data_IF_977900370752
#
_entry.id   IF_977900370752
#
_cell.length_a   1.000
_cell.length_b   1.000
_cell.length_c   1.000
_cell.angle_alpha   90.00
_cell.angle_beta   90.00
_cell.angle_gamma   90.00
#
_symmetry.space_group_name_H-M   'P 1'
#
loop_
_entity.id
_entity.type
_entity.pdbx_description
1 polymer ?
#
# COMPACT_ATOMS: atom_id res chain seq x y z
N UNK A 1 4.99 23.28 -26.08
CA UNK A 1 5.37 22.58 -24.36
C UNK A 1 5.00 21.99 -23.09
N UNK A 2 4.19 20.67 -23.30
CA UNK A 2 3.73 20.04 -22.68
C UNK A 2 3.66 20.05 -20.73
N UNK A 3 5.20 20.90 -20.84
CA UNK A 3 5.72 20.93 -19.32
C UNK A 3 4.63 22.11 -18.55
N UNK A 4 4.24 23.28 -19.10
CA UNK A 4 3.28 24.40 -18.92
C UNK A 4 2.01 23.86 -18.23
N UNK A 5 1.46 23.05 -18.29
CA UNK A 5 -0.03 22.39 -18.13
C UNK A 5 0.35 21.63 -17.02
N UNK A 6 1.37 20.91 -16.69
CA UNK A 6 1.27 20.33 -16.06
C UNK A 6 1.31 20.81 -14.15
N UNK A 7 1.62 22.29 -14.14
CA UNK A 7 1.63 22.67 -12.73
C UNK A 7 0.11 23.56 -13.07
N UNK A 8 -0.93 23.63 -13.71
CA UNK A 8 -2.01 24.22 -13.68
C UNK A 8 -3.05 23.18 -13.37
N UNK A 9 -2.64 21.91 -12.92
CA UNK A 9 -2.80 21.08 -12.68
C UNK A 9 -3.39 20.67 -11.16
N UNK A 10 -2.60 21.58 -10.34
CA UNK A 10 -2.79 21.30 -9.13
C UNK A 10 -1.99 20.23 -8.18
N UNK A 11 -0.95 19.66 -9.19
CA UNK A 11 -0.48 18.57 -8.07
C UNK A 11 0.46 18.75 -7.87
N UNK A 12 0.87 18.21 -6.37
CA UNK A 12 1.70 18.83 -5.27
C UNK A 12 3.25 18.10 -5.85
N UNK A 13 3.97 18.89 -5.16
CA UNK A 13 5.28 18.50 -4.92
C UNK A 13 5.84 18.18 -6.32
N UNK A 14 5.80 18.60 -7.57
CA UNK A 14 6.39 18.07 -8.36
C UNK A 14 7.28 18.77 -9.59
N UNK A 15 8.67 17.69 -9.40
CA UNK A 15 9.87 18.44 -10.60
C UNK A 15 9.43 17.58 -11.41
N UNK A 16 9.24 18.79 -12.53
CA UNK A 16 9.88 17.70 -13.94
C UNK A 16 11.31 18.06 -14.10
N UNK A 17 11.63 16.71 -14.74
CA UNK A 17 13.32 16.64 -14.96
C UNK A 17 13.41 15.72 -16.18
N UNK A 18 13.70 16.45 -17.37
CA UNK A 18 13.49 15.50 -18.81
C UNK A 18 12.66 14.89 -19.21
N UNK A 19 11.53 15.60 -18.85
CA UNK A 19 10.01 14.66 -18.68
C UNK A 19 9.81 13.58 -17.96
N UNK A 20 10.59 13.36 -16.61
CA UNK A 20 10.38 12.36 -15.53
C UNK A 20 9.64 13.74 -14.57
N UNK A 21 8.68 13.14 -13.45
CA UNK A 21 8.24 13.40 -12.91
C UNK A 21 8.90 12.60 -11.32
N UNK A 22 9.76 13.46 -10.61
CA UNK A 22 10.23 13.14 -8.86
C UNK A 22 9.42 13.54 -8.30
N UNK A 23 9.36 12.45 -7.05
CA UNK A 23 8.44 12.80 -5.61
C UNK A 23 9.53 12.42 -4.79
N UNK A 24 10.47 13.02 -3.72
CA UNK A 24 11.41 12.13 -3.01
C UNK A 24 12.48 11.44 -3.87
N UNK A 25 12.76 12.21 -4.43
CA UNK A 25 13.86 11.84 -5.76
C UNK A 25 13.61 10.06 -6.41
N UNK A 26 12.30 10.11 -6.49
CA UNK A 26 11.72 8.90 -7.14
C UNK A 26 11.51 9.14 -8.27
N UNK A 27 11.15 8.58 -9.25
CA UNK A 27 10.70 8.67 -10.64
C UNK A 27 9.53 8.56 -10.52
N UNK A 28 8.30 9.26 -11.01
CA UNK A 28 6.91 8.79 -11.05
C UNK A 28 6.32 8.79 -12.79
N UNK A 29 4.81 8.52 -12.35
CA UNK A 29 3.99 8.61 -13.61
C UNK A 29 2.72 8.75 -13.42
N UNK A 30 2.28 9.31 -14.00
CA UNK A 30 0.79 9.60 -14.06
C UNK A 30 0.02 8.36 -14.43
N UNK A 31 -0.51 7.73 -13.73
CA UNK A 31 -1.05 6.31 -14.23
C UNK A 31 -2.73 6.14 -13.99
N UNK A 32 -3.74 5.69 -14.70
CA UNK A 32 -4.88 5.59 -14.56
C UNK A 32 -5.06 4.52 -14.25
N UNK A 33 -6.14 4.70 -12.78
CA UNK A 33 -6.62 3.58 -11.87
C UNK A 33 -7.02 2.82 -12.97
N UNK A 34 -7.69 2.74 -13.60
CA UNK A 34 -7.99 1.54 -14.58
C UNK A 34 -7.55 0.77 -15.14
N UNK A 35 -5.98 0.87 -15.42
CA UNK A 35 -4.80 0.12 -16.21
C UNK A 35 -4.30 -0.93 -14.68
N UNK A 36 -4.17 -0.76 -13.64
CA UNK A 36 -3.73 -1.51 -13.14
C UNK A 36 -5.04 -2.33 -12.82
N UNK A 37 -6.34 -2.20 -12.54
CA UNK A 37 -7.58 -3.06 -12.61
C UNK A 37 -7.47 -3.87 -13.98
N UNK A 38 -6.82 -3.78 -15.15
CA UNK A 38 -6.92 -4.43 -16.07
C UNK A 38 -5.77 -5.13 -16.47
N UNK A 39 -4.12 -4.95 -15.90
CA UNK A 39 -3.21 -5.48 -15.56
C UNK A 39 -3.63 -6.34 -14.21
N UNK A 40 -3.97 -6.60 -13.25
CA UNK A 40 -4.47 -7.28 -12.15
C UNK A 40 -5.34 -8.30 -12.76
N UNK A 41 -6.50 -7.80 -13.74
CA UNK A 41 -7.60 -9.10 -14.17
C UNK A 41 -6.26 -9.84 -15.41
N UNK A 42 -5.28 -9.31 -15.95
CA UNK A 42 -4.90 -9.83 -16.98
C UNK A 42 -4.01 -10.94 -16.31
N UNK A 43 -3.61 -10.74 -15.17
CA UNK A 43 -2.45 -11.48 -14.48
C UNK A 43 -3.42 -12.26 -13.89
N UNK A 44 -4.49 -12.35 -13.19
CA UNK A 44 -4.71 -13.66 -12.54
C UNK A 44 -4.84 -14.59 -12.26
N UNK A 45 -4.42 -15.37 -13.74
CA UNK A 45 -3.79 -17.05 -14.03
C UNK A 45 -3.07 -17.24 -13.91
N UNK A 46 -1.93 -16.39 -13.84
CA UNK A 46 -0.70 -16.47 -13.57
C UNK A 46 -0.27 -16.48 -12.17
N UNK A 47 0.63 -17.64 -11.91
CA UNK A 47 0.77 -18.11 -10.19
C UNK A 47 2.28 -17.04 -10.07
N UNK A 48 1.75 -16.47 -8.90
CA UNK A 48 2.95 -15.62 -8.17
C UNK A 48 3.93 -16.22 -8.39
N UNK A 49 5.50 -16.26 -8.31
CA UNK A 49 6.68 -17.16 -8.00
C UNK A 49 6.85 -16.71 -6.22
N UNK A 50 6.37 -16.86 -5.58
CA UNK A 50 6.62 -17.00 -4.27
C UNK A 50 6.14 -18.31 -3.16
N UNK A 51 7.40 -17.90 -2.12
CA UNK A 51 7.49 -19.48 -1.51
C UNK A 51 6.13 -19.29 -0.77
N UNK A 52 5.79 -20.32 0.10
CA UNK A 52 4.23 -21.27 1.10
C UNK A 52 4.56 -20.26 1.64
N UNK A 53 5.40 -19.99 2.71
CA UNK A 53 5.14 -18.91 4.02
C UNK A 53 4.68 -17.98 3.44
N UNK A 54 5.44 -16.82 2.45
CA UNK A 54 5.05 -15.50 2.52
C UNK A 54 3.45 -15.64 1.54
N UNK A 55 3.01 -16.68 0.53
CA UNK A 55 1.92 -16.89 0.47
C UNK A 55 0.72 -17.04 1.28
N UNK A 56 0.71 -17.98 2.64
CA UNK A 56 -0.15 -18.28 3.46
C UNK A 56 0.23 -17.02 4.82
N UNK A 57 0.43 -15.91 4.13
CA UNK A 57 0.63 -14.79 5.14
C UNK A 57 -0.04 -13.84 4.33
N UNK A 58 -0.68 -13.79 3.20
CA UNK A 58 -1.97 -13.12 2.60
C UNK A 58 -3.03 -13.59 2.63
N UNK A 59 -4.32 -12.83 2.21
CA UNK A 59 -5.37 -13.25 2.51
C UNK A 59 -6.04 -13.94 1.19
N UNK A 60 -6.94 -14.74 0.73
CA UNK A 60 -7.14 -15.81 -0.26
C UNK A 60 -8.01 -14.70 -1.14
N UNK A 61 -6.80 -14.46 -2.08
CA UNK A 61 -7.05 -13.62 -3.09
C UNK A 61 -6.63 -14.06 -4.80
N UNK A 62 -6.95 -13.75 -5.45
CA UNK A 62 -6.48 -13.97 -6.97
C UNK A 62 -4.91 -13.37 -7.30
N UNK A 63 -4.57 -14.25 -8.25
CA UNK A 63 -2.89 -14.32 -8.46
C UNK A 63 -2.32 -13.14 -9.04
N UNK A 64 -2.89 -12.08 -9.76
CA UNK A 64 -3.00 -10.79 -10.08
C UNK A 64 -2.70 -9.58 -9.10
N UNK A 65 -3.72 -9.84 -7.97
CA UNK A 65 -3.70 -9.19 -6.84
C UNK A 65 -2.67 -8.99 -6.10
N UNK A 66 -2.20 -10.89 -5.54
CA UNK A 66 -1.32 -10.93 -5.11
C UNK A 66 0.28 -10.52 -5.50
N UNK A 67 0.26 -10.72 -6.63
CA UNK A 67 1.60 -10.30 -7.56
C UNK A 67 1.79 -8.81 -7.09
N UNK A 68 0.63 -7.81 -7.52
CA UNK A 68 1.01 -6.26 -6.90
C UNK A 68 0.93 -5.97 -5.78
N UNK A 69 0.48 -7.10 -5.10
CA UNK A 69 0.23 -6.36 -3.32
C UNK A 69 2.04 -6.63 -2.86
N UNK A 70 2.80 -7.89 -3.15
CA UNK A 70 4.16 -8.30 -2.53
C UNK A 70 5.00 -7.28 -4.01
N UNK A 71 4.69 -7.17 -4.95
CA UNK A 71 5.50 -5.99 -5.73
C UNK A 71 5.38 -4.46 -4.64
N UNK A 72 4.40 -4.10 -4.61
CA UNK A 72 3.99 -2.94 -3.45
C UNK A 72 4.66 -3.22 -2.18
N UNK A 73 4.78 -4.21 -1.88
CA UNK A 73 5.18 -4.62 -0.35
C UNK A 73 6.99 -4.33 -0.23
N UNK A 74 7.58 -4.71 -1.74
CA UNK A 74 8.86 -5.08 -2.15
C UNK A 74 9.13 -3.62 -2.02
N UNK A 75 8.59 -3.07 -3.17
CA UNK A 75 8.65 -0.66 -3.18
C UNK A 75 8.63 -0.06 -2.18
N UNK A 76 7.66 -0.54 -1.34
CA UNK A 76 8.01 0.16 0.26
C UNK A 76 8.86 0.16 0.63
N UNK A 77 9.30 -1.25 1.14
CA UNK A 77 10.61 -1.87 1.88
C UNK A 77 11.70 -1.11 1.04
N UNK A 78 11.98 -1.25 0.23
CA UNK A 78 13.10 -0.70 -0.96
C UNK A 78 13.31 0.97 -0.86
N UNK A 79 12.11 1.52 -0.55
CA UNK A 79 12.29 2.65 -0.51
C UNK A 79 12.64 3.44 0.85
N UNK A 80 12.54 4.89 0.26
CA UNK A 80 13.41 6.03 1.79
C UNK A 80 12.20 6.39 2.12
N UNK A 81 10.93 6.22 1.89
CA UNK A 81 9.77 7.46 2.61
C UNK A 81 10.32 7.33 3.89
N UNK A 82 10.20 8.19 4.62
CA UNK A 82 9.81 8.35 6.39
C UNK A 82 8.31 7.87 6.53
N UNK A 83 8.08 6.89 7.03
CA UNK A 83 7.00 6.39 7.73
C UNK A 83 7.02 6.00 9.18
N UNK A 84 6.79 6.85 10.15
CA UNK A 84 6.60 6.64 11.63
C UNK A 84 5.22 6.44 12.13
N UNK A 85 5.00 5.25 12.75
CA UNK A 85 3.65 5.17 13.28
C UNK A 85 3.80 4.08 14.70
N UNK A 86 3.93 4.95 15.77
CA UNK A 86 4.07 4.63 17.10
C UNK A 86 2.68 4.33 17.90
N UNK A 87 1.99 4.59 17.27
CA UNK A 87 0.36 4.57 17.83
C UNK A 87 -0.51 5.06 16.87
N UNK A 88 -2.01 4.85 16.85
CA UNK A 88 -2.84 4.67 16.20
C UNK A 88 -2.84 6.16 15.06
N UNK A 89 -2.72 7.45 15.79
CA UNK A 89 -2.65 8.47 15.40
C UNK A 89 -1.49 8.72 14.25
N UNK A 90 -0.33 8.07 14.70
CA UNK A 90 0.57 8.41 14.19
C UNK A 90 0.59 7.10 13.01
N UNK A 91 0.02 5.87 12.44
CA UNK A 91 -0.34 5.29 11.58
C UNK A 91 -1.71 6.38 10.47
N UNK A 92 -2.71 6.93 11.29
CA UNK A 92 -3.45 7.82 10.50
C UNK A 92 -2.25 9.08 10.20
N UNK A 93 -1.76 9.65 10.49
CA UNK A 93 -1.23 11.02 10.11
C UNK A 93 -0.02 10.68 8.48
N UNK A 94 0.34 9.07 8.97
CA UNK A 94 1.60 8.45 8.39
C UNK A 94 0.92 8.15 6.71
N UNK A 95 -0.26 7.71 7.13
CA UNK A 95 -0.79 7.17 5.95
C UNK A 95 -1.61 8.09 4.88
N UNK A 96 -1.64 9.19 5.73
CA UNK A 96 -2.24 10.38 4.82
C UNK A 96 -1.09 11.10 3.89
N UNK A 97 -0.14 11.08 4.72
CA UNK A 97 1.09 11.46 4.17
C UNK A 97 1.78 10.83 2.76
N UNK A 98 1.56 9.58 3.07
CA UNK A 98 1.86 8.76 2.25
C UNK A 98 1.18 8.67 0.56
N UNK A 99 -0.11 8.18 0.95
CA UNK A 99 -1.22 7.86 0.14
C UNK A 99 -1.76 9.02 -0.65
N UNK A 100 -1.89 10.22 0.16
CA UNK A 100 -2.83 10.96 -0.77
C UNK A 100 -2.03 11.83 -1.49
N UNK A 101 -0.57 11.45 -1.86
CA UNK A 101 -0.13 12.18 -3.06
C UNK A 101 -0.11 11.47 -4.21
N UNK A 102 -0.41 10.13 -3.81
CA UNK A 102 -0.65 9.26 -4.84
C UNK A 102 -2.18 8.50 -4.77
N UNK A 103 -2.91 9.42 -4.46
CA UNK A 103 -4.36 9.82 -4.80
C UNK A 103 -5.04 8.04 -4.33
N UNK A 104 -4.23 7.69 -3.36
CA UNK A 104 -4.64 6.21 -2.82
C UNK A 104 -5.55 6.73 -1.72
N UNK A 105 -6.46 6.33 -1.14
CA UNK A 105 -7.52 6.11 0.07
C UNK A 105 -6.74 6.04 1.41
N UNK A 106 -7.42 6.58 2.49
CA UNK A 106 -6.77 6.79 3.82
C UNK A 106 -7.41 6.39 4.60
N UNK A 107 -6.74 5.73 5.76
CA UNK A 107 -7.68 4.96 6.86
C UNK A 107 -8.42 6.06 7.73
N UNK A 108 -9.32 5.97 8.33
CA UNK A 108 -10.56 6.35 8.71
C UNK A 108 -10.34 6.16 10.60
N UNK A 109 -10.19 4.99 10.76
CA UNK A 109 -9.41 4.60 11.70
C UNK A 109 -8.65 3.36 11.90
N UNK A 110 -7.83 3.28 13.13
CA UNK A 110 -6.55 2.57 13.39
C UNK A 110 -7.09 2.06 14.72
N UNK A 111 -7.04 0.65 14.93
CA UNK A 111 -7.17 0.09 16.25
C UNK A 111 -5.77 -1.07 16.39
N UNK A 112 -5.26 -1.14 17.49
CA UNK A 112 -4.63 -2.25 18.16
C UNK A 112 -5.56 -3.18 18.07
N UNK A 113 -5.02 -4.53 17.54
CA UNK A 113 -5.60 -6.10 17.43
C UNK A 113 -5.07 -6.72 18.63
N UNK A 114 -3.27 -6.34 18.84
CA UNK A 114 -2.58 -7.24 19.84
C UNK A 114 -1.66 -6.22 20.81
N UNK A 115 -0.75 -6.90 21.57
CA UNK A 115 0.23 -6.25 21.84
C UNK A 115 1.55 -5.93 21.60
N UNK A 116 1.66 -6.61 19.81
CA UNK A 116 2.61 -7.60 19.42
C UNK A 116 2.90 -6.22 18.40
N UNK A 117 2.19 -5.03 18.11
CA UNK A 117 1.87 -4.33 17.12
C UNK A 117 1.12 -4.33 15.82
N UNK A 118 0.16 -5.20 16.66
CA UNK A 118 -0.99 -5.69 15.50
C UNK A 118 -2.07 -4.94 15.37
N UNK A 119 -2.55 -4.36 13.92
CA UNK A 119 -3.32 -3.27 13.68
C UNK A 119 -4.54 -3.78 12.98
N UNK A 120 -5.80 -2.88 13.25
CA UNK A 120 -6.23 -2.97 11.69
C UNK A 120 -7.04 -1.66 11.88
N UNK A 121 -6.82 -1.65 10.28
CA UNK A 121 -7.10 0.06 9.40
C UNK A 121 -8.28 -0.42 8.81
N UNK A 122 -8.96 0.90 8.97
CA UNK A 122 -10.76 0.26 8.42
C UNK A 122 -10.73 2.32 6.98
N UNK A 123 -11.22 1.95 6.18
CA UNK A 123 -11.67 2.63 5.07
C UNK A 123 -12.61 2.32 4.88
N UNK A 124 -13.35 3.35 4.37
CA UNK A 124 -15.08 3.78 4.01
C UNK A 124 -14.60 3.12 2.33
N UNK A 125 -13.97 3.24 1.35
CA UNK A 125 -13.80 2.80 0.06
C UNK A 125 -11.85 3.07 -0.02
N UNK A 126 -11.31 2.02 -0.90
CA UNK A 126 -10.29 1.68 -1.07
C UNK A 126 -10.03 1.67 -2.58
N UNK A 127 -9.49 2.29 -3.48
CA UNK A 127 -9.41 2.46 -4.78
C UNK A 127 -8.86 1.52 -5.54
N UNK A 128 -7.92 1.13 -5.71
CA UNK A 128 -7.21 -0.07 -5.45
C UNK A 128 -6.10 -1.14 -4.62
N UNK A 129 -7.35 -2.09 -3.75
CA UNK A 129 -6.79 -2.76 -2.48
C UNK A 129 -5.30 -3.27 -2.98
N UNK A 130 -5.08 -3.81 -4.09
CA UNK A 130 -3.43 -4.76 -3.62
C UNK A 130 -2.71 -3.50 -3.46
N UNK A 131 -2.49 -2.58 -4.06
CA UNK A 131 -1.37 -1.75 -3.69
C UNK A 131 -1.56 -0.87 -2.60
N UNK A 132 -2.55 -0.86 -1.74
CA UNK A 132 -3.20 -0.17 -0.59
C UNK A 132 -2.68 -1.53 0.05
N UNK A 133 -2.85 -2.39 -0.20
CA UNK A 133 -2.72 -3.89 1.23
C UNK A 133 -1.05 -4.08 1.08
N UNK A 134 -0.58 -3.79 -0.16
CA UNK A 134 1.09 -3.92 -0.75
C UNK A 134 1.67 -3.30 0.40
N UNK A 135 1.30 -1.82 -0.01
CA UNK A 135 1.99 -0.80 0.57
C UNK A 135 2.08 -0.66 2.43
N UNK A 136 0.66 -1.12 2.64
CA UNK A 136 0.29 -1.37 3.80
C UNK A 136 1.21 -2.52 4.79
N UNK A 137 1.65 -3.28 4.24
CA UNK A 137 2.22 -4.69 4.53
C UNK A 137 3.72 -4.51 4.91
N UNK A 138 4.34 -3.51 3.78
CA UNK A 138 5.44 -3.01 3.77
C UNK A 138 5.81 -1.74 5.32
N UNK A 139 5.09 -0.91 5.09
CA UNK A 139 4.66 -0.01 5.84
C UNK A 139 5.08 -0.96 7.50
N UNK A 140 4.27 -1.74 7.77
CA UNK A 140 3.95 -2.36 9.05
C UNK A 140 5.32 -3.12 8.89
N UNK A 141 6.10 -3.83 8.18
CA UNK A 141 7.41 -4.46 8.10
C UNK A 141 8.43 -3.79 8.41
N UNK A 142 8.52 -2.38 7.89
CA UNK A 142 9.49 -1.99 8.36
C UNK A 142 9.30 -1.43 9.89
N UNK A 143 8.24 -0.75 10.52
CA UNK A 143 8.04 -0.33 11.68
C UNK A 143 8.15 -1.24 13.06
N UNK A 144 7.75 -2.95 12.56
CA UNK A 144 7.93 -3.43 13.71
C UNK A 144 9.40 -4.32 13.52
N UNK A 145 10.04 -4.40 12.11
CA UNK A 145 10.78 -5.29 11.93
C UNK A 145 11.09 -6.93 11.99
N UNK A 146 9.93 -7.29 11.35
CA UNK A 146 9.10 -8.74 11.16
C UNK A 146 8.28 -8.96 10.53
N UNK A 147 8.15 -10.44 9.71
CA UNK A 147 7.44 -10.82 8.85
C UNK A 147 5.75 -10.61 9.03
N UNK A 148 4.82 -9.89 8.35
CA UNK A 148 3.57 -9.34 8.70
C UNK A 148 2.59 -10.61 8.20
N UNK A 149 1.95 -10.85 8.50
CA UNK A 149 0.81 -11.21 8.25
C UNK A 149 -0.71 -10.60 7.87
N UNK A 150 -1.21 -10.48 6.72
CA UNK A 150 -2.39 -9.80 6.07
C UNK A 150 -3.68 -10.37 6.07
N UNK A 151 -4.55 -9.50 7.11
CA UNK A 151 -6.25 -9.61 6.76
C UNK A 151 -6.74 -8.90 5.92
N UNK A 152 -7.70 -9.23 5.29
CA UNK A 152 -8.24 -8.34 4.23
C UNK A 152 -9.81 -9.03 4.31
N UNK A 153 -10.64 -7.92 4.83
CA UNK A 153 -12.26 -7.81 4.77
C UNK A 153 -13.22 -6.66 3.92
N UNK A 154 -14.02 -7.20 2.96
CA UNK A 154 -14.17 -5.90 1.92
C UNK A 154 -16.08 -6.40 2.08
N UNK A 155 -16.89 -5.32 2.95
CA UNK A 155 -18.57 -5.40 2.97
C UNK A 155 -19.01 -4.18 2.41
N UNK A 156 -20.28 -4.24 2.96
CA UNK A 156 -20.83 -2.86 2.61
C UNK A 156 -20.61 -1.88 3.54
N UNK A 157 -19.90 -1.81 4.62
CA UNK A 157 -19.52 -0.66 5.46
C UNK A 157 -18.40 -0.50 5.34
N UNK A 158 -17.06 -0.70 4.47
CA UNK A 158 -15.67 -0.23 3.62
C UNK A 158 -14.91 -1.68 3.74
N UNK A 159 -13.65 -1.44 4.23
CA UNK A 159 -12.48 -2.13 3.72
C UNK A 159 -12.26 -2.29 5.12
N UNK A 160 -11.56 -3.28 5.61
CA UNK A 160 -10.64 -3.37 7.05
C UNK A 160 -9.33 -3.81 6.62
N UNK A 161 -8.14 -3.92 6.99
CA UNK A 161 -7.42 -4.47 6.59
C UNK A 161 -6.32 -4.51 7.70
N UNK A 162 -5.87 -5.64 8.18
CA UNK A 162 -5.24 -6.42 9.41
C UNK A 162 -3.69 -6.89 9.12
N UNK A 163 -2.78 -6.30 10.30
CA UNK A 163 -1.75 -6.36 9.98
C UNK A 163 -1.02 -6.98 11.28
N UNK A 164 -0.94 -8.04 11.24
CA UNK A 164 0.13 -8.75 12.43
C UNK A 164 1.15 -9.51 12.14
N UNK A 165 2.24 -10.15 13.02
CA UNK A 165 3.09 -10.85 13.13
C UNK A 165 2.75 -12.34 12.97
N UNK A 166 3.91 -12.57 11.79
CA UNK A 166 3.52 -14.04 10.56
C UNK A 166 3.77 -15.02 12.03
N UNK A 167 4.63 -14.78 12.66
CA UNK A 167 4.93 -15.79 13.78
C UNK A 167 4.27 -15.12 15.23
N UNK A 168 3.32 -16.32 15.96
CA UNK A 168 3.48 -16.05 17.38
C UNK A 168 4.68 -15.65 17.93
N UNK A 169 4.61 -14.78 18.82
CA UNK A 169 5.75 -14.31 20.18
C UNK A 169 5.07 -15.02 21.18
N UNK A 170 5.88 -16.05 21.29
CA UNK A 170 5.50 -17.02 22.65
C UNK A 170 6.04 -16.05 24.00
#
# INVERSE_FOLDING_TARGET
NPSGNIYETGLPYQIEVENEWRIDGLSHHLIPSGLFRRLQESCAGITANVDEDERNSWPVVDEGFLSMAIASKKLFIAGKEIFLAADADGWIESCKGFFAPMGLSTPISVVSLDSNGGIELRFNEVSIPSLTVGFLAGAWTRCEGRPVKVGLEIDEKGTKISLQSRYEMS
#
